data_IF_690960074119
#
_entry.id   IF_690960074119
#
_cell.length_a   1.000
_cell.length_b   1.000
_cell.length_c   1.000
_cell.angle_alpha   90.00
_cell.angle_beta   90.00
_cell.angle_gamma   90.00
#
_symmetry.space_group_name_H-M   'P 1'
#
loop_
_entity.id
_entity.type
_entity.pdbx_description
1 polymer ?
#
# COMPACT_ATOMS: atom_id res chain seq x y z
N UNK A 1 5.35 8.03 -6.46
CA UNK A 1 4.41 8.59 -5.91
C UNK A 1 2.90 8.63 -6.22
N UNK A 2 1.70 8.78 -5.84
CA UNK A 2 0.91 8.48 -6.40
C UNK A 2 0.22 9.53 -6.52
N UNK A 3 -0.41 9.92 -7.86
CA UNK A 3 -0.61 11.69 -8.58
C UNK A 3 -2.28 11.64 -7.43
N UNK A 4 -1.63 12.86 -6.86
CA UNK A 4 -2.53 13.60 -5.74
C UNK A 4 -2.20 13.31 -4.84
N UNK A 5 -1.71 12.24 -4.14
CA UNK A 5 -1.36 11.62 -2.54
C UNK A 5 0.31 11.84 -2.33
N UNK A 6 0.74 12.65 -1.70
CA UNK A 6 2.28 12.98 -0.85
C UNK A 6 3.22 11.47 -0.59
N UNK A 7 2.04 10.72 0.27
CA UNK A 7 2.19 9.53 0.37
C UNK A 7 2.67 8.15 -0.69
N UNK A 8 3.69 7.36 -0.54
CA UNK A 8 4.27 6.26 -0.97
C UNK A 8 3.26 5.37 -1.44
N UNK A 9 2.69 4.35 -2.23
CA UNK A 9 1.70 3.34 -2.33
C UNK A 9 2.97 2.34 -2.19
N UNK A 10 2.52 1.15 -1.29
CA UNK A 10 3.21 0.18 -1.16
C UNK A 10 2.94 -1.12 -1.52
N UNK A 11 3.76 -2.21 -1.88
CA UNK A 11 3.28 -3.07 -2.42
C UNK A 11 3.84 -4.60 -1.74
N UNK A 12 2.72 -5.25 -1.24
CA UNK A 12 3.13 -6.68 -0.95
C UNK A 12 3.11 -7.79 -1.50
N UNK A 13 4.14 -8.55 -1.76
CA UNK A 13 3.60 -9.88 -2.01
C UNK A 13 3.78 -11.07 -0.42
N UNK A 14 3.07 -11.81 -0.29
CA UNK A 14 3.11 -12.84 0.37
C UNK A 14 4.69 -13.53 0.25
N UNK A 15 5.20 -14.11 1.10
CA UNK A 15 6.67 -14.62 1.20
C UNK A 15 6.49 -16.28 1.36
N UNK A 16 5.31 -16.81 1.75
CA UNK A 16 5.34 -18.49 1.87
C UNK A 16 4.94 -18.96 0.57
N UNK A 17 5.74 -20.02 0.61
CA UNK A 17 5.78 -20.64 -0.75
C UNK A 17 4.22 -20.99 -1.67
N UNK A 18 4.08 -20.80 -3.03
CA UNK A 18 2.73 -20.88 -3.45
C UNK A 18 2.22 -19.84 -3.13
N UNK A 19 2.18 -18.70 -2.26
CA UNK A 19 1.56 -18.12 -1.92
C UNK A 19 0.98 -16.85 -3.48
N UNK A 20 -0.15 -17.25 -3.78
CA UNK A 20 -0.33 -15.93 -5.02
C UNK A 20 -0.58 -14.85 -4.64
N UNK A 21 -1.53 -14.37 -3.33
CA UNK A 21 -1.95 -12.79 -2.29
C UNK A 21 -0.98 -12.39 -2.38
N UNK A 22 -1.36 -11.01 -2.86
CA UNK A 22 -0.94 -10.00 -3.04
C UNK A 22 -1.91 -8.92 -2.57
N UNK A 23 -1.14 -7.53 -1.53
CA UNK A 23 -1.67 -6.51 -1.27
C UNK A 23 -0.92 -5.02 -1.48
N UNK A 24 -1.86 -4.05 -1.82
CA UNK A 24 -0.99 -2.96 -1.64
C UNK A 24 -1.53 -1.95 -0.31
N UNK A 25 -0.44 -0.87 0.12
CA UNK A 25 -0.77 -0.15 1.25
C UNK A 25 -0.61 1.19 0.49
N UNK A 26 -1.46 2.12 0.99
CA UNK A 26 -1.15 3.54 1.02
C UNK A 26 -2.10 4.35 1.96
N UNK A 27 -1.53 5.22 2.49
CA UNK A 27 -1.51 6.65 3.55
C UNK A 27 -2.61 7.59 2.65
N UNK A 28 -3.87 8.25 3.11
CA UNK A 28 -4.80 8.88 2.92
C UNK A 28 -3.76 10.34 2.41
N UNK A 29 -3.96 11.06 1.65
CA UNK A 29 -3.57 12.23 1.48
C UNK A 29 -3.78 13.45 2.21
N UNK A 30 -5.15 13.58 2.60
CA UNK A 30 -6.10 14.14 4.02
C UNK A 30 -5.67 13.49 5.29
N UNK A 31 -5.62 12.29 5.48
CA UNK A 31 -5.20 11.94 6.83
C UNK A 31 -4.03 11.32 6.83
N UNK A 32 -2.84 11.53 7.71
CA UNK A 32 -1.69 11.07 7.28
C UNK A 32 -2.04 9.63 8.62
N UNK A 33 -2.92 9.13 9.66
CA UNK A 33 -2.90 8.69 10.69
C UNK A 33 -4.10 7.33 9.91
N UNK A 34 -4.72 7.19 8.49
CA UNK A 34 -5.38 6.95 7.87
C UNK A 34 -4.60 5.61 7.08
N UNK A 35 -4.64 4.55 6.75
CA UNK A 35 -4.25 4.01 6.07
C UNK A 35 -4.94 2.52 5.15
N UNK A 36 -4.95 2.84 3.91
CA UNK A 36 -5.88 2.19 3.12
C UNK A 36 -5.22 1.15 2.38
#
# INVERSE_FOLDING_TARGET
VVKGNPNPRSYYKCTSAGCTVRKHVERASHDLKSVI
#
